data_IF_295297007573
#
_entry.id   IF_295297007573
#
_cell.length_a   1.000
_cell.length_b   1.000
_cell.length_c   1.000
_cell.angle_alpha   90.00
_cell.angle_beta   90.00
_cell.angle_gamma   90.00
#
_symmetry.space_group_name_H-M   'P 1'
#
loop_
_entity.id
_entity.type
_entity.pdbx_description
1 polymer ?
#
# COMPACT_ATOMS: atom_id res chain seq x y z
N UNK A 1 -0.78 35.98 35.72
CA UNK A 1 -1.16 35.01 35.10
C UNK A 1 -1.04 35.01 33.43
N UNK A 2 0.24 34.35 32.50
CA UNK A 2 0.72 33.19 32.76
C UNK A 2 1.65 33.15 31.51
N UNK A 3 2.54 33.82 31.56
CA UNK A 3 4.24 33.41 30.68
C UNK A 3 4.46 32.05 30.51
N UNK A 4 4.35 31.33 31.70
CA UNK A 4 4.38 29.56 32.22
C UNK A 4 3.54 29.55 31.24
N UNK A 5 2.27 29.80 31.06
CA UNK A 5 1.49 28.78 30.72
C UNK A 5 1.82 28.66 28.78
N UNK A 6 2.56 30.17 28.04
CA UNK A 6 2.79 30.29 26.45
C UNK A 6 3.82 29.31 26.07
N UNK A 7 5.20 29.07 27.33
CA UNK A 7 6.06 27.95 27.17
C UNK A 7 5.63 26.71 27.18
N UNK A 8 4.56 26.39 28.25
CA UNK A 8 3.95 24.98 28.30
C UNK A 8 3.23 24.82 27.37
N UNK A 9 2.48 25.91 26.33
CA UNK A 9 1.64 25.45 25.47
C UNK A 9 2.46 25.25 23.88
N UNK A 10 3.80 25.74 24.16
CA UNK A 10 4.71 25.85 22.82
C UNK A 10 5.14 24.85 22.60
N UNK A 11 5.70 23.84 24.45
CA UNK A 11 6.15 23.15 24.31
C UNK A 11 5.00 21.60 23.64
N UNK A 12 4.00 21.55 24.46
CA UNK A 12 2.75 20.72 24.10
C UNK A 12 3.03 20.97 22.48
N UNK A 13 2.78 22.00 21.11
CA UNK A 13 2.41 22.18 20.36
C UNK A 13 3.58 21.72 19.76
N UNK A 14 4.74 22.02 19.77
CA UNK A 14 6.50 21.19 19.43
C UNK A 14 6.11 19.49 19.69
N UNK A 15 5.85 19.11 20.40
CA UNK A 15 5.91 17.47 21.10
C UNK A 15 4.40 17.07 20.20
N UNK A 16 3.28 17.88 19.88
CA UNK A 16 2.32 17.62 19.06
C UNK A 16 2.55 17.29 17.79
N UNK A 17 3.46 18.23 17.30
CA UNK A 17 3.65 18.75 15.82
C UNK A 17 4.93 17.29 15.72
N UNK A 18 6.02 16.95 16.34
CA UNK A 18 6.92 15.87 16.90
C UNK A 18 6.24 14.39 16.41
N UNK A 19 5.29 14.25 16.78
CA UNK A 19 4.22 13.08 17.49
C UNK A 19 3.64 13.06 15.94
N UNK A 20 2.52 14.03 15.58
CA UNK A 20 2.24 13.96 14.23
C UNK A 20 3.28 13.50 13.00
N UNK A 21 4.39 14.15 12.68
CA UNK A 21 5.22 14.26 11.93
C UNK A 21 5.67 12.35 11.94
N UNK A 22 6.08 12.14 13.16
CA UNK A 22 6.35 11.02 13.74
C UNK A 22 5.21 9.86 13.14
N UNK A 23 3.87 10.05 13.64
CA UNK A 23 3.21 9.28 12.79
C UNK A 23 2.77 9.16 11.22
N UNK A 24 2.93 10.86 10.73
CA UNK A 24 2.61 10.37 9.24
C UNK A 24 3.78 9.76 8.79
N UNK A 25 5.07 9.91 9.73
CA UNK A 25 6.23 8.61 8.81
C UNK A 25 6.11 7.30 8.82
N UNK A 26 5.71 7.19 10.28
CA UNK A 26 4.87 5.16 10.82
C UNK A 26 3.96 5.26 9.63
N UNK A 27 3.01 5.84 9.11
CA UNK A 27 2.26 5.49 8.01
C UNK A 27 2.46 5.53 6.48
N UNK A 28 3.74 6.24 6.50
CA UNK A 28 4.17 5.97 5.24
C UNK A 28 4.63 4.66 5.13
N UNK A 29 5.78 3.94 6.03
CA UNK A 29 6.37 2.95 6.30
C UNK A 29 5.09 1.68 6.48
N UNK A 30 3.73 1.94 6.62
CA UNK A 30 2.94 1.19 6.86
C UNK A 30 1.91 1.29 5.44
N UNK A 31 2.47 2.00 4.39
CA UNK A 31 2.17 1.60 2.43
C UNK A 31 2.92 0.81 2.18
N UNK A 32 2.65 -0.50 1.92
CA UNK A 32 3.55 -1.36 1.73
C UNK A 32 3.99 -1.33 0.09
N UNK A 33 5.67 -0.86 -0.29
CA UNK A 33 5.85 -1.00 -1.28
C UNK A 33 6.25 -2.86 -1.77
N UNK A 34 5.06 -3.32 -0.82
CA UNK A 34 5.35 -5.43 -0.39
C UNK A 34 3.62 -5.29 -1.48
N UNK A 35 3.63 -4.84 -2.49
CA UNK A 35 2.56 -5.14 -3.48
C UNK A 35 3.06 -5.29 -4.82
N UNK A 36 1.87 -5.37 -5.99
CA UNK A 36 2.02 -5.38 -6.78
C UNK A 36 2.94 -4.05 -7.60
N UNK A 37 3.91 -4.66 -7.75
CA UNK A 37 4.75 -3.69 -8.47
C UNK A 37 4.10 -2.98 -10.42
N UNK A 38 4.00 -2.05 -10.69
CA UNK A 38 3.63 -1.48 -11.81
C UNK A 38 4.20 -2.69 -12.96
N UNK A 39 5.30 -2.92 -13.14
CA UNK A 39 5.63 -3.78 -13.77
C UNK A 39 5.05 -5.17 -13.48
N UNK A 40 4.97 -5.94 -12.30
CA UNK A 40 4.22 -6.77 -12.20
C UNK A 40 3.06 -6.86 -12.56
N UNK A 41 2.34 -5.67 -12.34
CA UNK A 41 0.79 -5.46 -12.55
C UNK A 41 0.46 -6.11 -14.65
N UNK A 42 1.81 -4.89 -14.65
CA UNK A 42 1.94 -5.08 -16.67
C UNK A 42 1.95 -6.72 -17.06
N UNK A 43 2.83 -7.10 -16.60
CA UNK A 43 2.95 -8.99 -16.89
C UNK A 43 1.99 -9.54 -16.70
N UNK A 44 1.29 -9.80 -15.99
CA UNK A 44 -0.07 -10.26 -15.47
C UNK A 44 -1.44 -9.84 -16.28
N UNK A 45 -1.17 -8.47 -16.77
CA UNK A 45 -2.54 -8.15 -17.36
C UNK A 45 -2.27 -8.19 -19.43
N UNK A 46 -0.92 -8.35 -19.91
CA UNK A 46 -0.31 -9.09 -20.98
C UNK A 46 -0.49 -10.72 -20.68
N UNK A 47 -0.10 -10.94 -19.53
CA UNK A 47 -0.58 -12.63 -19.50
C UNK A 47 -1.86 -12.88 -19.43
N UNK A 48 -2.84 -12.15 -19.09
CA UNK A 48 -4.07 -12.69 -19.09
C UNK A 48 -4.56 -12.16 -20.47
N UNK A 49 -4.53 -11.46 -21.61
CA UNK A 49 -4.87 -11.15 -22.95
C UNK A 49 -4.64 -12.50 -23.60
N UNK A 50 -3.82 -12.96 -23.26
CA UNK A 50 -2.85 -14.26 -24.09
C UNK A 50 -3.89 -15.52 -23.60
N UNK A 51 -4.42 -15.63 -22.26
CA UNK A 51 -5.35 -16.68 -21.80
C UNK A 51 -6.94 -16.47 -22.24
N UNK A 52 -7.58 -17.76 -22.74
CA UNK A 52 -9.08 -17.86 -22.84
C UNK A 52 -9.51 -18.27 -21.58
N UNK A 53 -10.07 -17.55 -20.55
CA UNK A 53 -10.24 -18.05 -19.36
C UNK A 53 -11.91 -18.27 -19.14
N UNK A 54 -12.50 -19.55 -19.71
CA UNK A 54 -13.10 -19.99 -19.26
C UNK A 54 -14.14 -20.55 -18.09
N UNK A 55 -13.36 -19.69 -17.04
CA UNK A 55 -13.85 -20.09 -15.48
C UNK A 55 -14.09 -18.45 -15.09
N UNK A 56 -13.96 -17.65 -15.44
CA UNK A 56 -13.92 -16.26 -15.00
C UNK A 56 -13.25 -15.91 -13.94
N UNK A 57 -12.15 -16.55 -13.83
CA UNK A 57 -10.66 -16.75 -12.92
C UNK A 57 -9.98 -15.53 -12.92
N UNK A 58 -10.08 -14.82 -13.85
CA UNK A 58 -9.26 -13.41 -14.37
C UNK A 58 -10.07 -11.93 -14.21
N UNK A 59 -11.48 -12.48 -13.31
CA UNK A 59 -12.93 -11.00 -13.05
C UNK A 59 -12.01 -10.49 -12.25
N UNK A 60 -11.42 -10.65 -11.05
CA UNK A 60 -10.16 -10.37 -9.97
C UNK A 60 -9.09 -9.32 -10.58
N UNK A 61 -8.66 -9.49 -11.90
CA UNK A 61 -7.51 -9.04 -12.22
C UNK A 61 -8.28 -7.44 -12.79
N UNK A 62 -7.21 -6.61 -12.67
CA UNK A 62 -7.31 -5.43 -13.59
C UNK A 62 -7.36 -3.75 -12.83
N UNK A 63 -7.08 -3.40 -12.97
CA UNK A 63 -6.71 -1.45 -12.92
C UNK A 63 -7.79 -0.81 -12.08
N UNK A 64 -8.95 -1.69 -12.18
CA UNK A 64 -10.06 -0.52 -12.59
C UNK A 64 -11.14 -1.57 -10.83
N UNK A 65 -10.36 -2.71 -10.50
CA UNK A 65 -11.24 -2.78 -9.92
C UNK A 65 -10.78 -2.95 -8.47
N UNK A 66 -11.79 -2.72 -7.37
CA UNK A 66 -11.53 -2.45 -6.05
C UNK A 66 -9.99 -2.73 -5.57
N UNK A 67 -9.80 -4.30 -5.72
CA UNK A 67 -8.31 -4.68 -5.41
C UNK A 67 -7.50 -4.21 -6.28
N UNK A 68 -6.61 -2.92 -6.32
CA UNK A 68 -5.66 -2.63 -7.16
C UNK A 68 -4.20 -3.17 -6.30
N UNK A 69 -4.10 -4.14 -5.93
CA UNK A 69 -3.16 -5.06 -5.44
C UNK A 69 -3.06 -6.63 -5.88
N UNK A 70 -2.37 -6.43 -7.52
CA UNK A 70 -2.40 -7.92 -7.47
C UNK A 70 -2.09 -9.07 -6.90
N UNK A 71 -1.61 -9.07 -5.87
CA UNK A 71 -1.15 -10.27 -4.61
C UNK A 71 -2.80 -10.71 -4.26
N UNK A 72 -3.74 -9.46 -4.38
CA UNK A 72 -5.04 -9.95 -3.78
C UNK A 72 -6.38 -10.29 -4.98
N UNK A 73 -5.34 -10.71 -6.32
CA UNK A 73 -5.87 -11.60 -7.31
C UNK A 73 -5.70 -12.85 -7.26
N UNK A 74 -7.55 -13.64 -7.83
CA UNK A 74 -7.19 -14.73 -7.92
C UNK A 74 -6.37 -15.66 -8.23
N UNK A 75 -5.66 -16.81 -7.68
CA UNK A 75 -4.48 -16.98 -8.49
C UNK A 75 -3.22 -16.67 -8.51
N UNK A 76 -2.90 -15.23 -8.00
CA UNK A 76 -1.91 -15.17 -7.94
C UNK A 76 -1.57 -14.84 -6.55
N UNK A 77 -0.19 -15.43 -6.48
CA UNK A 77 0.72 -15.30 -5.37
C UNK A 77 1.95 -14.70 -5.08
N UNK A 78 1.90 -14.02 -4.06
CA UNK A 78 3.58 -13.10 -3.59
C UNK A 78 4.02 -13.60 -2.37
N UNK A 79 5.68 -13.25 -2.78
CA UNK A 79 6.72 -13.71 -1.26
C UNK A 79 6.12 -12.80 -0.42
N UNK A 80 5.91 -13.28 1.04
CA UNK A 80 5.93 -12.23 1.84
C UNK A 80 7.23 -11.44 2.33
N UNK A 81 8.70 -11.94 1.60
CA UNK A 81 9.74 -11.58 1.87
C UNK A 81 10.04 -10.54 1.11
N UNK A 82 9.44 -10.81 -0.09
CA UNK A 82 9.86 -9.18 -1.32
C UNK A 82 8.91 -8.57 -1.61
N UNK A 83 7.63 -9.14 -1.44
CA UNK A 83 5.97 -8.56 -2.30
C UNK A 83 5.92 -8.33 -3.42
N UNK A 84 6.69 -9.24 -4.30
CA UNK A 84 6.72 -9.68 -5.48
C UNK A 84 5.45 -11.15 -6.02
N UNK A 85 4.79 -11.23 -7.32
CA UNK A 85 4.23 -11.71 -7.25
C UNK A 85 5.49 -13.39 -7.88
N UNK A 86 5.37 -14.48 -7.30
CA UNK A 86 5.80 -15.42 -7.26
C UNK A 86 5.16 -16.71 -8.32
N UNK A 87 5.88 -17.70 -9.02
CA UNK A 87 5.57 -18.30 -10.09
C UNK A 87 5.60 -19.72 -9.34
#
# INVERSE_FOLDING_TARGET
MTLTNIDHEKEIYCFKVFYAFLVVLLLRMNNPCIGCSESDMQALLAFRQGLVDDNDRLLSWGREVQNKDCCQWDGVYCSNQTGHVVN
#
